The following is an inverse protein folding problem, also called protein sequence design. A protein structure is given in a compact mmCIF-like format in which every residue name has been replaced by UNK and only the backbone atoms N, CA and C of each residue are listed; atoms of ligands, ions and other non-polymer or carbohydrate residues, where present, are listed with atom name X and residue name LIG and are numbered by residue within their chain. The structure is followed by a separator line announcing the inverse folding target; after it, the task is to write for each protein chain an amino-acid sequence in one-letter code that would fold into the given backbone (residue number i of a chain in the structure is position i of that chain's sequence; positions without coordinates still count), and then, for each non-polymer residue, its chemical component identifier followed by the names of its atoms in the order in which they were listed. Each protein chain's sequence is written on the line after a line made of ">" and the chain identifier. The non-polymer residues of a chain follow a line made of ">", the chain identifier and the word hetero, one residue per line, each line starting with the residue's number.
data_IF_751717785816
#
_entry.id   IF_751717785816
#
_cell.length_a   1.000
_cell.length_b   1.000
_cell.length_c   1.000
_cell.angle_alpha   90.00
_cell.angle_beta   90.00
_cell.angle_gamma   90.00
#
_symmetry.space_group_name_H-M   'P 1'
#
loop_
_entity.id
_entity.type
_entity.pdbx_description
1 polymer ?
#
# COMPACT_ATOMS: atom_id res chain seq x y z
N UNK A 1 -20.73 -26.56 2.42
CA UNK A 1 -20.27 -26.53 1.17
C UNK A 1 -20.25 -24.63 0.51
N UNK A 2 -19.34 -23.90 0.72
CA UNK A 2 -19.83 -22.36 0.18
C UNK A 2 -18.35 -22.39 -0.63
N UNK A 3 -18.42 -22.33 -1.80
CA UNK A 3 -17.26 -22.03 -2.63
C UNK A 3 -17.76 -20.34 -2.63
N UNK A 4 -16.44 -19.52 -2.46
CA UNK A 4 -16.40 -17.96 -2.20
C UNK A 4 -15.25 -17.94 -3.52
N UNK A 5 -15.88 -17.76 -4.56
CA UNK A 5 -15.23 -17.18 -5.73
C UNK A 5 -15.77 -15.25 -5.90
N UNK A 6 -15.09 -14.64 -6.12
CA UNK A 6 -13.64 -14.07 -5.84
C UNK A 6 -13.70 -13.06 -5.85
N UNK A 7 -13.07 -12.67 -4.44
CA UNK A 7 -12.90 -11.20 -3.94
C UNK A 7 -11.50 -10.35 -4.34
N UNK A 8 -11.05 -10.50 -5.61
CA UNK A 8 -10.25 -9.99 -6.01
C UNK A 8 -9.98 -8.59 -6.02
N UNK A 9 -8.70 -7.83 -5.06
CA UNK A 9 -8.70 -6.93 -5.51
C UNK A 9 -7.95 -6.31 -7.46
N UNK A 10 -9.56 -5.19 -7.64
CA UNK A 10 -9.26 -4.79 -9.09
C UNK A 10 -8.41 -3.57 -8.46
N UNK A 11 -7.58 -3.66 -9.86
CA UNK A 11 -6.95 -2.17 -10.31
C UNK A 11 -7.33 -0.80 -9.63
N UNK A 12 -8.01 -0.49 -9.73
CA UNK A 12 -8.40 1.21 -9.65
C UNK A 12 -8.05 0.80 -8.06
N UNK A 13 -8.33 -0.09 -7.31
CA UNK A 13 -8.42 -0.11 -5.65
C UNK A 13 -6.79 -0.58 -5.47
N UNK A 14 -5.83 -0.37 -6.21
CA UNK A 14 -4.47 -0.70 -5.98
C UNK A 14 -3.86 0.72 -6.31
N UNK A 15 -2.84 0.96 -5.09
CA UNK A 15 -2.40 2.46 -4.88
C UNK A 15 -0.68 2.06 -4.56
N UNK A 16 -0.30 0.65 -4.76
CA UNK A 16 1.35 0.59 -4.30
C UNK A 16 1.85 1.29 -5.96
N UNK A 17 2.19 2.43 -6.30
CA UNK A 17 3.21 3.14 -7.06
C UNK A 17 3.17 4.68 -7.46
N UNK A 18 4.67 4.83 -7.67
CA UNK A 18 4.04 6.44 -7.90
C UNK A 18 3.76 6.80 -8.84
N UNK A 19 3.30 6.12 -9.96
CA UNK A 19 2.81 6.38 -11.32
C UNK A 19 1.81 5.22 -11.91
N UNK A 20 1.18 5.79 -12.53
CA UNK A 20 0.45 5.13 -13.79
C UNK A 20 1.06 3.59 -13.84
N UNK A 21 2.19 3.93 -14.34
CA UNK A 21 3.08 2.69 -15.26
C UNK A 21 3.41 1.65 -14.05
N UNK A 22 4.62 2.28 -12.98
CA UNK A 22 4.93 1.78 -11.54
C UNK A 22 3.71 1.28 -11.11
N UNK A 23 2.51 1.67 -10.31
CA UNK A 23 1.20 1.27 -10.00
C UNK A 23 0.95 0.14 -10.58
N UNK A 24 0.87 -0.06 -12.02
CA UNK A 24 0.49 -1.11 -13.11
C UNK A 24 1.47 -2.51 -12.94
N UNK A 25 2.73 -1.78 -12.76
CA UNK A 25 3.75 -3.06 -12.76
C UNK A 25 3.38 -3.94 -11.22
N UNK A 26 3.84 -3.23 -10.19
CA UNK A 26 3.51 -3.85 -9.16
C UNK A 26 2.21 -4.63 -8.33
N UNK A 27 1.33 -4.06 -9.29
CA UNK A 27 -0.43 -4.86 -9.34
C UNK A 27 -0.34 -5.92 -9.89
N UNK A 28 0.41 -6.36 -11.57
CA UNK A 28 0.51 -7.31 -12.00
C UNK A 28 1.93 -8.49 -11.33
N UNK A 29 2.81 -7.45 -10.42
CA UNK A 29 3.77 -8.61 -9.89
C UNK A 29 3.79 -9.03 -8.58
N UNK A 30 2.66 -8.24 -7.78
CA UNK A 30 2.26 -9.06 -6.51
C UNK A 30 0.93 -9.64 -6.01
N UNK A 31 0.01 -9.39 -6.98
CA UNK A 31 -0.96 -10.23 -7.60
C UNK A 31 -2.00 -10.06 -6.34
N UNK A 32 -2.75 -9.23 -5.89
CA UNK A 32 -3.96 -8.83 -5.06
C UNK A 32 -3.73 -9.28 -3.64
N UNK A 33 -2.68 -8.71 -2.88
CA UNK A 33 -2.20 -8.92 -1.82
C UNK A 33 -2.74 -8.03 -1.19
N UNK A 34 -3.76 -7.71 -0.14
CA UNK A 34 -4.19 -6.81 0.34
C UNK A 34 -3.19 -6.13 1.68
N UNK A 35 -2.68 -7.12 2.05
CA UNK A 35 -1.70 -6.32 3.02
C UNK A 35 -0.24 -5.72 2.79
N UNK A 36 -0.28 -5.75 1.32
CA UNK A 36 0.91 -4.91 0.66
C UNK A 36 0.28 -3.59 -0.10
N UNK A 37 -1.17 -3.88 -0.39
CA UNK A 37 -1.45 -2.79 -1.04
C UNK A 37 -1.78 -1.59 0.43
N UNK A 38 -2.38 -1.99 1.61
CA UNK A 38 -2.08 -1.04 2.70
C UNK A 38 -1.26 -0.62 2.76
N UNK A 39 -0.06 -1.35 3.12
CA UNK A 39 1.27 -1.05 3.25
C UNK A 39 1.52 0.63 2.43
N UNK A 40 1.71 0.51 1.16
CA UNK A 40 1.30 1.74 0.30
C UNK A 40 0.35 2.77 1.07
N UNK A 41 -0.76 2.57 0.42
CA UNK A 41 -1.61 3.62 1.36
C UNK A 41 -1.07 4.81 2.18
N UNK A 42 -0.80 3.95 3.55
CA UNK A 42 -0.30 3.92 4.87
C UNK A 42 1.00 4.77 4.95
N UNK A 43 2.13 4.55 3.67
CA UNK A 43 3.17 4.86 3.51
C UNK A 43 3.04 6.52 2.81
N UNK A 44 2.28 6.19 1.87
CA UNK A 44 1.77 7.83 1.03
C UNK A 44 1.19 8.57 1.78
N UNK A 45 0.19 8.34 2.54
CA UNK A 45 -0.52 8.99 4.21
C UNK A 45 0.78 9.81 5.04
N UNK A 46 1.86 8.99 4.93
CA UNK A 46 3.07 9.38 5.78
C UNK A 46 3.85 10.41 5.07
N UNK A 47 3.61 10.28 3.56
CA UNK A 47 4.37 11.15 3.17
C UNK A 47 3.44 12.21 3.33
N UNK A 48 2.30 12.44 2.55
CA UNK A 48 1.27 13.27 2.67
C UNK A 48 1.44 14.20 3.67
N UNK A 49 1.45 13.97 5.15
CA UNK A 49 1.44 14.62 6.14
C UNK A 49 2.97 14.77 6.21
N UNK A 50 3.88 14.45 5.80
CA UNK A 50 5.06 15.26 6.00
C UNK A 50 6.11 14.43 7.42
N UNK A 51 6.35 13.16 7.94
CA UNK A 51 6.41 12.62 8.95
C UNK A 51 7.71 12.29 9.28
N UNK A 52 8.36 12.51 8.47
CA UNK A 52 9.47 12.48 7.82
C UNK A 52 10.00 11.35 7.05
N UNK A 53 10.47 11.39 6.12
CA UNK A 53 11.03 10.19 4.75
C UNK A 53 12.00 8.97 5.39
N UNK A 54 12.62 9.05 6.15
CA UNK A 54 13.31 8.11 6.69
C UNK A 54 12.64 6.97 7.96
N UNK A 55 11.58 8.04 8.70
CA UNK A 55 10.52 7.36 9.35
C UNK A 55 9.62 6.78 8.68
N UNK A 56 8.74 7.09 7.67
CA UNK A 56 7.79 6.74 6.53
C UNK A 56 8.19 5.36 5.80
N UNK A 57 9.52 5.53 5.37
CA UNK A 57 10.41 4.37 4.51
C UNK A 57 10.82 3.29 5.70
N UNK A 58 11.06 3.29 6.91
CA UNK A 58 11.05 2.21 7.60
C UNK A 58 9.82 1.69 8.10
N UNK A 59 8.60 2.49 8.42
CA UNK A 59 7.32 1.60 8.98
C UNK A 59 7.13 1.28 7.61
N UNK A 60 7.02 1.75 6.40
CA UNK A 60 6.96 0.90 5.32
C UNK A 60 7.77 -0.60 4.89
N UNK A 61 9.18 -0.34 5.27
CA UNK A 61 9.69 -1.91 4.93
C UNK A 61 9.24 -2.79 6.66
N UNK A 62 9.41 -2.10 7.32
CA UNK A 62 8.77 -2.89 8.66
C UNK A 62 6.94 -3.63 8.25
N UNK A 63 6.29 -2.88 7.51
CA UNK A 63 4.93 -3.55 7.22
C UNK A 63 4.98 -4.66 5.81
N UNK A 64 5.95 -4.12 4.56
CA UNK A 64 6.41 -5.15 3.80
C UNK A 64 7.01 -6.42 4.37
N UNK A 65 7.69 -6.19 5.19
CA UNK A 65 8.46 -7.80 6.18
C UNK A 65 7.15 -8.69 6.17
N UNK A 66 5.96 -8.11 7.46
CA UNK A 66 4.87 -8.54 7.86
C UNK A 66 3.92 -8.73 6.90
N UNK A 67 3.94 -7.82 5.94
CA UNK A 67 2.54 -8.18 4.74
C UNK A 67 2.99 -9.82 4.25
N UNK A 68 5.00 -9.77 4.57
CA UNK A 68 5.31 -11.16 3.27
C UNK A 68 5.29 -12.53 4.16
N UNK A 69 4.83 -12.65 5.21
CA UNK A 69 5.04 -13.46 6.09
C UNK A 69 4.24 -14.92 5.85
N UNK A 70 3.19 -14.58 4.88
CA UNK A 70 2.28 -15.26 4.19
C UNK A 70 2.85 -15.95 2.69
N UNK A 71 3.71 -14.84 1.99
CA UNK A 71 4.07 -14.88 0.84
C UNK A 71 5.08 -14.99 0.32
N UNK A 72 5.96 -15.74 0.29
CA UNK A 72 7.40 -16.32 0.08
C UNK A 72 7.93 -15.74 -1.40
N UNK A 73 7.01 -15.83 -2.26
CA UNK A 73 7.03 -15.28 -3.82
C UNK A 73 7.14 -14.02 -4.44
N UNK A 74 6.54 -13.06 -3.37
CA UNK A 74 7.05 -11.69 -3.55
C UNK A 74 7.52 -11.19 -2.82
N UNK A 75 8.99 -11.53 -2.01
CA UNK A 75 9.73 -11.34 -1.04
C UNK A 75 10.87 -10.06 -1.54
N UNK A 76 11.47 -10.58 -2.58
CA UNK A 76 12.15 -9.88 -3.18
C UNK A 76 11.89 -9.08 -3.44
N UNK A 77 10.93 -8.69 -4.30
CA UNK A 77 10.17 -7.61 -4.79
C UNK A 77 10.03 -6.77 -3.80
N UNK A 78 9.43 -6.68 -2.51
CA UNK A 78 9.01 -6.43 -1.70
C UNK A 78 10.29 -5.76 -0.83
N UNK A 79 11.33 -6.35 -0.70
CA UNK A 79 12.69 -5.72 -0.36
C UNK A 79 13.26 -4.52 -1.17
N UNK A 80 12.72 -5.41 -2.27
CA UNK A 80 13.70 -4.36 -3.42
C UNK A 80 12.84 -3.14 -3.41
N UNK A 81 11.32 -3.13 -3.06
CA UNK A 81 10.90 -1.70 -3.09
C UNK A 81 11.12 -0.96 -1.59
N UNK A 82 10.97 -1.55 -0.67
CA UNK A 82 11.81 -0.85 0.53
C UNK A 82 12.71 -0.48 0.20
N UNK A 83 13.87 -0.68 0.21
CA UNK A 83 15.55 -0.24 -0.71
C UNK A 83 15.31 0.69 -1.82
N UNK A 84 14.31 1.17 -2.76
CA UNK A 84 13.81 1.97 -3.66
C UNK A 84 13.00 3.46 -2.80
N UNK A 85 12.38 2.83 -2.23
CA UNK A 85 11.69 4.39 -1.29
C UNK A 85 13.14 4.85 -0.60
N UNK A 86 14.13 4.34 0.20
CA UNK A 86 15.19 4.57 0.98
C UNK A 86 16.10 5.31 -0.17
N UNK A 87 16.44 4.71 -1.32
CA UNK A 87 17.08 5.48 -2.16
C UNK A 87 16.77 6.81 -3.40
N UNK A 88 15.70 6.62 -3.34
CA UNK A 88 15.14 7.01 -4.39
C UNK A 88 13.60 8.37 -4.24
N UNK A 89 13.12 7.69 -3.05
CA UNK A 89 12.25 8.37 -2.16
C UNK A 89 11.96 9.73 -1.74
N UNK A 90 13.04 10.43 -2.00
CA UNK A 90 13.21 12.29 -1.35
C UNK A 90 12.18 12.90 -2.37
N UNK A 91 12.38 12.53 -3.56
CA UNK A 91 11.33 13.16 -4.44
C UNK A 91 10.15 13.00 -4.49
N UNK A 92 9.30 12.01 -4.14
CA UNK A 92 7.92 11.81 -4.27
C UNK A 92 7.86 12.38 -2.67
N UNK A 93 8.76 11.57 -1.85
CA UNK A 93 8.27 12.88 -0.56
C UNK A 93 8.10 14.15 -0.62
N UNK A 94 8.85 15.52 -1.19
CA UNK A 94 8.85 16.13 -1.54
C UNK A 94 8.15 16.79 -1.57
N UNK A 95 7.39 15.96 -3.12
CA UNK A 95 6.35 16.17 -4.19
C UNK A 95 4.61 15.99 -3.29
N UNK A 96 4.68 15.18 -2.46
CA UNK A 96 3.79 14.81 -1.29
C UNK A 96 3.11 16.13 -0.69
N UNK A 97 4.26 17.06 -0.15
CA UNK A 97 3.56 18.01 0.46
C UNK A 97 3.15 19.01 0.08
N UNK A 98 3.03 19.34 -1.23
CA UNK A 98 1.67 19.68 -2.11
C UNK A 98 0.99 18.99 -2.65
N UNK A 99 0.63 17.92 -2.32
CA UNK A 99 -0.26 17.01 -3.10
C UNK A 99 -1.48 16.94 -2.05
N UNK A 100 -2.69 17.21 -2.50
CA UNK A 100 -3.90 17.79 -2.07
C UNK A 100 -5.30 16.44 -2.93
N UNK A 101 -5.50 15.44 -2.14
CA UNK A 101 -6.03 14.61 -2.78
C UNK A 101 -7.35 15.26 -3.19
N UNK A 102 -8.60 15.14 -4.17
CA UNK A 102 -9.35 15.74 -5.11
C UNK A 102 -10.37 15.27 -3.52
N UNK A 103 -11.19 16.12 -3.24
CA UNK A 103 -12.44 16.10 -2.22
C UNK A 103 -13.39 15.13 -2.07
N UNK A 104 -13.31 14.18 -3.33
CA UNK A 104 -14.07 12.58 -3.32
C UNK A 104 -13.12 12.17 -3.43
N UNK A 105 -11.72 11.93 -3.35
CA UNK A 105 -10.40 10.49 -3.54
C UNK A 105 -10.96 10.04 -2.08
N UNK A 106 -11.73 9.13 -1.81
CA UNK A 106 -11.57 8.35 -0.79
C UNK A 106 -10.72 7.08 -1.47
N UNK A 107 -9.19 7.15 -0.43
CA UNK A 107 -7.79 6.40 -0.14
C UNK A 107 -8.42 4.95 -0.30
N UNK A 108 -9.87 4.69 0.42
CA UNK A 108 -10.22 3.46 0.68
C UNK A 108 -11.37 3.13 -0.04
N UNK A 109 -11.38 3.59 -0.92
CA UNK A 109 -12.82 2.55 -2.61
C UNK A 109 -12.59 1.43 -2.25
N UNK A 110 -13.01 0.46 -1.50
CA UNK A 110 -13.27 -0.56 -1.83
C UNK A 110 -14.29 -1.05 -2.57
N UNK A 111 -14.48 -0.88 -4.00
CA UNK A 111 -15.88 -1.51 -4.92
C UNK A 111 -16.10 -2.67 -4.57
N UNK A 112 -15.04 -3.40 -3.87
CA UNK A 112 -16.14 -4.83 -3.66
C UNK A 112 -16.50 -4.87 -2.23
N UNK A 113 -17.66 -5.27 -1.82
CA UNK A 113 -17.96 -5.15 -0.49
C UNK A 113 -17.61 -6.24 0.14
N UNK A 114 -17.18 -7.01 -0.02
CA UNK A 114 -16.59 -8.51 0.72
C UNK A 114 -15.07 -8.51 0.66
N UNK A 115 -14.47 -7.31 0.14
CA UNK A 115 -12.77 -6.46 0.78
C UNK A 115 -13.01 -5.59 1.87
N UNK A 116 -14.55 -4.94 2.54
CA UNK A 116 -14.54 -4.14 3.22
C UNK A 116 -14.67 -4.87 4.44
N UNK A 117 -13.99 -6.39 4.62
CA UNK A 117 -14.26 -6.86 6.06
C UNK A 117 -13.01 -7.57 6.42
N UNK A 118 -12.52 -7.73 4.76
CA UNK A 118 -10.67 -8.00 4.89
C UNK A 118 -9.71 -6.90 5.65
N UNK A 119 -10.41 -5.70 4.61
CA UNK A 119 -9.76 -4.56 5.16
C UNK A 119 -9.98 -3.76 6.76
N UNK A 120 -11.42 -3.68 7.00
CA UNK A 120 -11.53 -3.54 8.62
C UNK A 120 -10.76 -4.48 9.60
N UNK A 121 -10.54 -5.17 9.56
CA UNK A 121 -9.56 -6.45 10.23
C UNK A 121 -8.25 -5.94 9.95
N UNK A 122 -7.35 -5.72 8.82
CA UNK A 122 -6.31 -4.66 9.09
C UNK A 122 -5.92 -4.05 9.43
N UNK A 123 -6.55 -2.90 9.21
CA UNK A 123 -7.02 -1.59 10.20
C UNK A 123 -7.38 -1.13 11.25
N UNK A 124 -7.80 -2.78 12.23
CA UNK A 124 -8.24 -2.76 13.30
C UNK A 124 -7.03 -3.69 14.15
N UNK A 125 -6.25 -4.41 13.29
CA UNK A 125 -5.30 -4.94 13.64
C UNK A 125 -4.07 -3.80 13.56
N UNK A 126 -4.09 -2.83 13.10
CA UNK A 126 -2.79 -1.49 13.16
C UNK A 126 -3.26 -0.61 14.37
N UNK A 127 -2.99 -0.32 15.55
CA UNK A 127 -4.10 0.46 16.44
C UNK A 127 -2.71 1.95 16.33
N UNK A 128 -2.13 1.99 15.26
CA UNK A 128 -1.13 3.14 14.99
C UNK A 128 -1.36 3.97 14.01
N UNK A 129 -2.63 4.70 13.86
CA UNK A 129 -3.01 5.75 13.01
C UNK A 129 -3.66 6.60 13.96
N UNK A 130 -3.27 7.56 14.59
CA UNK A 130 -3.47 8.71 15.40
C UNK A 130 -2.39 9.35 15.38
#
# INVERSE_FOLDING_TARGET
>A
MVTADNGRLEFNDWHCGSSDFTRRMSYESITENLPVNHCCVVHDECYTLQLGQEKCDEDFCECNRRATISRRDCVDLLEASCSLVQLFGFGAYHNSANYTEPIDFVKQTLHAENLRIHYGNVYSSCPKVN
#
